data_IF_709030510832
#
_entry.id   IF_709030510832
#
_cell.length_a   1.000
_cell.length_b   1.000
_cell.length_c   1.000
_cell.angle_alpha   90.00
_cell.angle_beta   90.00
_cell.angle_gamma   90.00
#
_symmetry.space_group_name_H-M   'P 1'
#
loop_
_entity.id
_entity.type
_entity.pdbx_description
1 polymer ?
#
# COMPACT_ATOMS: atom_id res chain seq x y z
N UNK A 1 6.54 -15.20 -36.23
CA UNK A 1 5.96 -16.26 -35.16
C UNK A 1 6.90 -16.46 -33.72
N UNK A 2 8.53 -16.50 -33.78
CA UNK A 2 9.28 -15.78 -32.67
C UNK A 2 9.38 -14.76 -32.20
N UNK A 3 8.95 -13.85 -32.95
CA UNK A 3 9.27 -12.14 -32.45
C UNK A 3 7.62 -11.66 -31.89
N UNK A 4 6.58 -12.31 -32.24
CA UNK A 4 5.77 -12.15 -31.79
C UNK A 4 5.17 -13.07 -30.14
N UNK A 5 5.79 -14.25 -30.21
CA UNK A 5 5.77 -14.88 -28.82
C UNK A 5 6.70 -14.35 -28.01
N UNK A 6 7.93 -13.82 -28.26
CA UNK A 6 8.98 -13.22 -27.24
C UNK A 6 8.33 -11.90 -27.05
N UNK A 7 7.58 -10.73 -28.12
CA UNK A 7 6.94 -9.75 -27.43
C UNK A 7 6.14 -9.96 -26.01
N UNK A 8 5.07 -11.14 -26.45
CA UNK A 8 4.28 -11.26 -25.60
C UNK A 8 4.63 -11.82 -23.98
N UNK A 9 6.03 -12.87 -23.73
CA UNK A 9 6.33 -13.47 -23.00
C UNK A 9 6.95 -12.43 -22.15
N UNK A 10 7.74 -11.10 -23.13
CA UNK A 10 8.37 -10.20 -22.73
C UNK A 10 7.47 -9.29 -21.48
N UNK A 11 6.20 -8.87 -22.09
CA UNK A 11 5.25 -8.16 -21.56
C UNK A 11 4.38 -8.92 -20.68
N UNK A 12 4.77 -10.13 -20.82
CA UNK A 12 3.89 -10.55 -19.60
C UNK A 12 4.69 -11.13 -17.92
N UNK A 13 6.12 -10.93 -18.22
CA UNK A 13 7.19 -11.16 -17.77
C UNK A 13 7.14 -9.61 -16.61
N UNK A 14 7.30 -8.65 -17.60
CA UNK A 14 7.29 -7.39 -17.33
C UNK A 14 5.72 -6.72 -16.21
N UNK A 15 4.83 -7.39 -16.82
CA UNK A 15 3.36 -7.30 -16.10
C UNK A 15 3.40 -7.69 -14.53
N UNK A 16 3.85 -9.16 -14.55
CA UNK A 16 4.02 -10.12 -13.70
C UNK A 16 5.29 -8.91 -12.61
N UNK A 17 6.29 -8.89 -13.08
CA UNK A 17 7.67 -8.25 -12.35
C UNK A 17 6.77 -6.98 -11.16
N UNK A 18 6.05 -6.35 -11.76
CA UNK A 18 6.10 -4.70 -11.53
C UNK A 18 4.49 -5.33 -10.81
N UNK A 19 3.93 -6.32 -10.80
CA UNK A 19 2.34 -6.32 -10.14
C UNK A 19 2.89 -7.20 -8.84
N UNK A 20 3.99 -8.29 -9.09
CA UNK A 20 4.71 -8.83 -7.28
C UNK A 20 5.31 -7.88 -6.91
N UNK A 21 6.33 -7.01 -7.67
CA UNK A 21 6.57 -5.81 -6.72
C UNK A 21 5.48 -4.96 -5.82
N UNK A 22 4.59 -4.34 -6.25
CA UNK A 22 3.50 -3.89 -6.27
C UNK A 22 2.74 -4.25 -5.09
N UNK A 23 2.28 -5.33 -4.98
CA UNK A 23 1.51 -6.51 -4.33
C UNK A 23 1.93 -6.53 -3.06
N UNK A 24 3.20 -7.30 -3.05
CA UNK A 24 4.26 -7.39 -1.54
C UNK A 24 3.98 -5.78 -0.87
N UNK A 25 4.24 -4.42 -1.60
CA UNK A 25 4.70 -3.21 -0.94
C UNK A 25 2.55 -3.14 -0.59
N UNK A 26 1.52 -3.36 -1.16
CA UNK A 26 0.49 -3.46 -0.68
C UNK A 26 0.15 -4.40 0.75
N UNK A 27 0.26 -5.55 0.63
CA UNK A 27 -0.23 -6.05 1.72
C UNK A 27 0.57 -6.94 2.32
N UNK A 28 1.67 -5.92 2.17
CA UNK A 28 3.04 -6.56 3.12
C UNK A 28 3.30 -8.44 3.76
N UNK A 29 3.01 -9.10 2.61
CA UNK A 29 2.81 -10.43 2.54
C UNK A 29 4.18 -10.55 2.51
N UNK A 30 5.01 -11.64 3.31
CA UNK A 30 6.16 -12.25 3.78
C UNK A 30 7.13 -10.99 4.22
N UNK A 31 7.00 -9.94 4.47
CA UNK A 31 7.78 -8.76 5.17
C UNK A 31 7.72 -9.12 6.66
N UNK A 32 7.06 -9.96 6.75
CA UNK A 32 7.16 -10.21 8.88
C UNK A 32 6.68 -9.09 9.39
N UNK A 33 6.89 -7.68 9.03
CA UNK A 33 6.18 -6.30 9.63
C UNK A 33 4.47 -6.87 10.19
N UNK A 34 3.52 -7.39 9.68
CA UNK A 34 2.08 -7.47 10.33
C UNK A 34 2.22 -8.19 11.57
N UNK A 35 3.02 -9.33 11.46
CA UNK A 35 3.25 -9.89 12.96
C UNK A 35 3.42 -9.18 13.85
N UNK A 36 4.47 -7.90 14.21
CA UNK A 36 4.51 -7.33 15.13
C UNK A 36 3.08 -6.73 15.57
N UNK A 37 1.90 -6.05 14.82
CA UNK A 37 0.76 -5.68 15.13
C UNK A 37 -0.13 -6.94 15.13
N UNK A 38 0.05 -8.14 14.84
CA UNK A 38 -1.17 -9.52 15.19
C UNK A 38 -0.84 -9.96 16.68
N UNK A 39 0.52 -10.05 16.87
CA UNK A 39 0.92 -10.14 18.32
C UNK A 39 0.83 -9.40 19.73
N UNK A 40 0.72 -8.34 19.11
CA UNK A 40 0.33 -7.77 20.19
C UNK A 40 -1.71 -7.49 20.87
N UNK A 41 -2.24 -8.47 19.61
CA UNK A 41 -3.57 -8.43 20.21
C UNK A 41 -3.50 -9.36 21.64
N UNK A 42 -4.90 -8.61 22.20
CA UNK A 42 -5.43 -9.35 23.70
C UNK A 42 -6.32 -10.44 23.38
N UNK A 43 -6.29 -11.12 22.22
CA UNK A 43 -7.10 -12.27 22.00
C UNK A 43 -6.11 -13.26 22.82
N UNK A 44 -6.84 -14.26 22.84
CA UNK A 44 -6.03 -15.43 23.66
C UNK A 44 -6.12 -17.03 22.40
N UNK A 45 -7.03 -16.47 21.26
CA UNK A 45 -6.78 -17.72 20.14
C UNK A 45 -5.75 -17.22 19.11
N UNK A 46 -4.48 -17.96 19.21
CA UNK A 46 -3.61 -17.61 18.14
C UNK A 46 -4.13 -18.16 16.70
N UNK A 47 -4.67 -19.10 16.64
CA UNK A 47 -5.55 -19.95 15.62
C UNK A 47 -6.33 -18.35 14.41
N UNK A 48 -7.12 -18.43 15.55
CA UNK A 48 -8.06 -16.90 14.86
C UNK A 48 -7.27 -15.93 14.28
N UNK A 49 -6.46 -15.53 15.22
CA UNK A 49 -6.01 -14.06 14.77
C UNK A 49 -4.81 -14.55 13.78
N UNK A 50 -4.09 -15.80 13.40
CA UNK A 50 -3.86 -15.97 12.23
C UNK A 50 -4.80 -15.90 10.74
N UNK A 51 -5.87 -16.90 11.31
CA UNK A 51 -7.02 -16.37 10.00
C UNK A 51 -7.15 -14.93 9.53
N UNK A 52 -7.27 -14.08 10.36
CA UNK A 52 -8.26 -12.74 10.64
C UNK A 52 -6.57 -11.99 10.07
N UNK A 53 -5.41 -12.77 10.03
CA UNK A 53 -3.70 -11.85 9.51
C UNK A 53 -4.14 -12.03 7.65
N UNK A 54 -4.75 -13.43 7.84
CA UNK A 54 -4.48 -14.03 6.63
C UNK A 54 -5.40 -13.68 5.28
N UNK A 55 -7.15 -13.03 6.20
CA UNK A 55 -8.12 -12.97 5.54
C UNK A 55 -8.02 -11.09 5.07
N UNK A 56 -7.17 -10.05 5.88
CA UNK A 56 -6.97 -9.11 5.48
C UNK A 56 -6.13 -9.21 4.25
N UNK A 57 -4.66 -9.80 4.08
CA UNK A 57 -4.14 -9.87 2.82
C UNK A 57 -4.87 -10.06 1.74
N UNK A 58 -6.23 -10.97 1.94
CA UNK A 58 -6.75 -11.60 0.87
C UNK A 58 -8.07 -9.92 0.25
N UNK A 59 -8.66 -9.88 1.38
CA UNK A 59 -9.24 -8.17 1.31
C UNK A 59 -8.51 -7.57 0.76
N UNK A 60 -7.27 -6.81 1.26
CA UNK A 60 -6.16 -5.90 0.49
C UNK A 60 -6.43 -6.58 -0.90
N UNK A 61 -5.64 -7.66 -1.48
CA UNK A 61 -5.01 -7.80 -2.91
C UNK A 61 -6.10 -8.43 -3.66
N UNK A 62 -6.79 -9.71 -3.23
CA UNK A 62 -7.58 -10.17 -4.01
C UNK A 62 -8.94 -9.52 -4.51
N UNK A 63 -9.62 -8.67 -3.32
CA UNK A 63 -10.92 -7.71 -3.61
C UNK A 63 -10.42 -6.12 -4.10
N UNK A 64 -9.95 -5.74 -2.83
CA UNK A 64 -9.97 -4.25 -3.53
C UNK A 64 -8.79 -4.11 -4.13
N UNK A 65 -7.47 -4.39 -4.60
CA UNK A 65 -6.80 -3.86 -5.45
C UNK A 65 -7.20 -4.50 -6.70
N UNK A 66 -7.71 -5.44 -6.49
CA UNK A 66 -8.92 -6.14 -8.21
C UNK A 66 -10.11 -5.26 -8.44
N UNK A 67 -10.37 -4.62 -7.73
CA UNK A 67 -11.60 -4.02 -8.07
C UNK A 67 -10.97 -2.61 -8.32
N UNK A 68 -10.03 -2.26 -8.32
CA UNK A 68 -9.55 -1.26 -8.06
C UNK A 68 -8.62 -0.81 -9.70
N UNK A 69 -7.90 -1.90 -9.77
CA UNK A 69 -7.72 -2.26 -11.70
C UNK A 69 -9.01 -2.35 -12.12
N UNK A 70 -9.71 -3.06 -11.89
CA UNK A 70 -10.63 -3.42 -12.98
C UNK A 70 -11.73 -2.48 -13.08
N UNK A 71 -12.11 -1.05 -12.17
CA UNK A 71 -12.39 -0.04 -12.44
C UNK A 71 -11.76 1.36 -13.14
N UNK A 72 -10.28 1.04 -13.11
CA UNK A 72 -9.23 1.67 -13.94
C UNK A 72 -9.69 1.40 -15.29
N UNK A 73 -9.30 0.31 -15.68
CA UNK A 73 -9.58 -0.48 -16.97
C UNK A 73 -10.48 -0.34 -17.86
N UNK A 74 -12.16 -0.24 -17.01
CA UNK A 74 -13.03 -0.23 -17.00
C UNK A 74 -13.56 1.06 -17.89
N UNK A 75 -13.21 1.99 -16.82
CA UNK A 75 -13.14 3.56 -17.48
C UNK A 75 -12.06 3.94 -18.18
N UNK A 76 -11.03 3.63 -18.59
CA UNK A 76 -10.03 3.97 -19.62
C UNK A 76 -8.80 5.02 -18.92
N UNK A 77 -9.37 4.88 -17.47
CA UNK A 77 -8.70 5.95 -16.68
C UNK A 77 -6.74 5.64 -16.79
N UNK A 78 -6.68 4.12 -16.73
CA UNK A 78 -5.27 3.95 -17.22
C UNK A 78 -4.39 4.82 -18.19
N UNK A 79 -4.80 5.68 -19.29
CA UNK A 79 -4.32 6.50 -20.33
C UNK A 79 -4.32 8.01 -20.00
N UNK A 80 -5.00 8.44 -18.73
CA UNK A 80 -4.64 9.75 -18.43
C UNK A 80 -3.71 10.45 -18.15
N UNK A 81 -3.13 9.84 -17.24
CA UNK A 81 -2.13 10.58 -16.21
C UNK A 81 -0.94 9.33 -15.97
N UNK A 82 0.38 9.73 -16.22
CA UNK A 82 1.24 8.86 -15.61
C UNK A 82 1.29 8.58 -13.59
N UNK A 83 0.67 9.24 -12.92
CA UNK A 83 0.17 9.38 -11.90
C UNK A 83 -1.04 8.05 -11.71
N UNK A 84 -0.82 6.86 -10.81
CA UNK A 84 -2.06 5.94 -10.30
C UNK A 84 -2.87 6.75 -9.39
N UNK A 85 -2.52 8.12 -9.13
CA UNK A 85 -3.15 8.27 -8.08
C UNK A 85 -4.50 9.22 -8.73
N UNK A 86 -4.07 9.70 -9.57
CA UNK A 86 -4.86 10.61 -10.76
C UNK A 86 -5.51 10.05 -11.22
N UNK A 87 -5.07 9.05 -12.08
CA UNK A 87 -5.92 8.02 -12.69
C UNK A 87 -7.34 7.20 -11.61
N UNK A 88 -7.16 6.98 -10.71
CA UNK A 88 -7.94 6.37 -9.84
C UNK A 88 -8.86 7.39 -9.56
N UNK A 89 -8.85 8.65 -9.35
CA UNK A 89 -9.59 9.93 -8.99
C UNK A 89 -10.25 9.50 -10.10
N UNK A 90 -9.95 9.90 -11.16
CA UNK A 90 -10.54 10.08 -12.95
C UNK A 90 -11.46 8.85 -13.27
N UNK A 91 -11.24 8.17 -12.89
CA UNK A 91 -12.30 6.62 -12.95
C UNK A 91 -12.96 6.75 -12.34
N UNK A 92 -13.14 7.31 -10.27
CA UNK A 92 -14.49 7.52 -10.29
C UNK A 92 -15.68 8.21 -10.43
N UNK A 93 -14.92 9.55 -10.72
CA UNK A 93 -15.00 10.91 -11.40
C UNK A 93 -15.97 10.40 -12.55
N UNK A 94 -15.47 9.54 -13.36
CA UNK A 94 -16.22 9.52 -15.16
C UNK A 94 -17.16 8.73 -14.70
N UNK A 95 -17.76 8.09 -13.49
CA UNK A 95 -18.76 6.90 -13.22
C UNK A 95 -19.73 7.60 -12.44
N UNK A 96 -19.33 8.68 -11.32
CA UNK A 96 -20.03 8.95 -10.15
C UNK A 96 -20.33 10.60 -10.24
N UNK A 97 -19.06 11.20 -11.21
CA UNK A 97 -19.45 12.56 -11.32
C UNK A 97 -18.44 13.55 -10.50
N UNK A 98 -18.72 14.69 -10.17
CA UNK A 98 -17.99 15.51 -9.13
C UNK A 98 -17.58 15.32 -8.24
N UNK A 99 -18.67 14.96 -7.70
CA UNK A 99 -18.66 14.59 -5.97
C UNK A 99 -17.64 13.62 -5.63
N UNK A 100 -17.34 12.44 -6.74
CA UNK A 100 -16.90 11.07 -6.30
C UNK A 100 -15.14 11.65 -5.64
N UNK A 101 -14.71 13.06 -6.44
CA UNK A 101 -13.55 13.58 -6.13
C UNK A 101 -13.13 14.00 -4.59
N UNK A 102 -14.27 14.34 -4.04
CA UNK A 102 -14.14 15.10 -2.56
C UNK A 102 -14.18 13.51 -1.75
N UNK A 103 -15.06 12.98 -2.05
CA UNK A 103 -14.82 11.43 -1.27
C UNK A 103 -13.91 10.68 -1.18
N UNK A 104 -13.13 10.08 -2.84
CA UNK A 104 -11.68 9.79 -3.37
C UNK A 104 -11.01 10.48 -2.52
N UNK A 105 -10.56 11.60 -2.30
CA UNK A 105 -9.53 12.69 -1.11
C UNK A 105 -9.95 11.78 0.29
N UNK A 106 -10.89 12.18 0.61
CA UNK A 106 -11.11 11.85 2.02
C UNK A 106 -10.77 10.26 2.25
N UNK A 107 -10.81 9.37 1.62
CA UNK A 107 -10.92 7.68 1.71
C UNK A 107 -9.46 7.67 1.65
N UNK A 108 -9.01 8.23 0.90
CA UNK A 108 -7.43 8.23 0.42
C UNK A 108 -6.74 9.24 1.75
N UNK A 109 -7.02 9.79 2.35
CA UNK A 109 -5.97 10.40 3.65
C UNK A 109 -6.96 9.60 4.66
N UNK A 110 -7.70 9.48 5.13
CA UNK A 110 -7.94 8.09 6.33
C UNK A 110 -7.14 6.86 5.69
N UNK A 111 -7.42 5.98 4.62
CA UNK A 111 -5.80 5.32 4.06
C UNK A 111 -4.52 5.51 4.67
N UNK A 112 -4.09 6.68 4.33
CA UNK A 112 -2.90 6.92 4.33
C UNK A 112 -2.63 7.81 5.89
N UNK A 113 -3.26 8.13 6.76
CA UNK A 113 -3.26 7.87 8.20
C UNK A 113 -3.66 6.44 9.17
N UNK A 114 -4.35 5.44 8.37
CA UNK A 114 -3.90 4.05 8.94
C UNK A 114 -2.62 4.00 8.94
N UNK A 115 -2.26 3.49 7.52
CA UNK A 115 -1.04 3.28 7.23
C UNK A 115 0.27 3.94 7.26
N UNK A 116 0.46 4.98 8.20
CA UNK A 116 1.34 5.76 8.79
C UNK A 116 1.66 5.36 10.32
N UNK A 117 -0.15 5.34 10.98
CA UNK A 117 0.03 4.81 12.21
C UNK A 117 0.34 2.85 12.29
N UNK A 118 0.19 2.28 11.29
CA UNK A 118 0.96 0.68 11.24
C UNK A 118 2.08 0.82 11.39
N UNK A 119 2.95 1.89 10.46
CA UNK A 119 4.30 1.92 10.20
C UNK A 119 4.99 2.57 11.25
N UNK A 120 4.42 3.51 12.39
CA UNK A 120 4.99 4.55 13.38
C UNK A 120 5.00 3.09 14.67
N UNK A 121 4.26 2.14 14.84
CA UNK A 121 3.87 0.88 15.39
C UNK A 121 5.43 -0.01 15.11
N UNK A 122 5.20 -0.14 13.85
CA UNK A 122 6.66 -1.11 13.39
C UNK A 122 7.92 -0.85 13.60
N UNK A 123 8.44 0.52 13.16
CA UNK A 123 9.46 0.86 13.30
C UNK A 123 9.55 1.38 15.28
N UNK A 124 8.99 1.78 15.55
CA UNK A 124 9.17 1.79 17.05
C UNK A 124 9.37 0.70 17.68
N UNK A 125 8.61 -0.32 17.69
CA UNK A 125 9.01 -1.74 18.25
C UNK A 125 10.63 -1.87 17.91
N UNK A 126 10.95 -1.77 16.79
CA UNK A 126 12.03 -2.43 15.67
C UNK A 126 13.02 -1.32 16.57
N UNK A 127 13.08 -0.08 16.73
CA UNK A 127 13.76 0.77 17.47
C UNK A 127 14.32 0.35 18.98
N UNK A 128 12.97 -0.01 20.01
CA UNK A 128 12.77 -0.33 20.96
C UNK A 128 13.69 -1.68 21.52
N UNK A 129 13.22 -2.75 20.60
CA UNK A 129 14.16 -3.70 20.63
C UNK A 129 15.82 -3.68 20.52
N UNK A 130 16.29 -2.62 19.32
CA UNK A 130 17.31 -2.71 19.37
C UNK A 130 17.89 -1.98 20.50
N UNK A 131 17.27 -0.83 21.00
CA UNK A 131 18.12 0.60 21.78
C UNK A 131 18.24 -0.63 22.75
N UNK A 132 16.93 -1.46 23.50
CA UNK A 132 17.07 -2.55 24.52
C UNK A 132 16.03 -1.49 25.74
N UNK A 133 15.31 -0.99 24.85
CA UNK A 133 14.02 -0.93 25.58
C UNK A 133 13.47 1.12 25.93
N UNK A 134 14.94 1.83 25.21
CA UNK A 134 14.92 3.74 25.41
C UNK A 134 14.69 3.94 24.12
N UNK A 135 14.29 3.54 22.47
CA UNK A 135 14.59 4.23 21.65
C UNK A 135 12.52 4.56 20.72
N UNK A 136 11.75 4.14 21.38
CA UNK A 136 10.50 3.96 20.86
C UNK A 136 10.13 5.89 20.79
N UNK A 137 10.49 6.57 21.61
CA UNK A 137 10.25 8.11 21.68
C UNK A 137 11.13 8.99 20.61
N UNK A 138 12.42 8.46 20.68
CA UNK A 138 13.13 9.06 19.94
C UNK A 138 12.51 8.72 18.41
N UNK A 139 12.02 7.27 18.14
CA UNK A 139 11.93 6.92 16.73
C UNK A 139 10.43 7.79 16.06
N UNK A 140 9.22 7.53 16.73
CA UNK A 140 8.39 8.70 16.94
C UNK A 140 8.52 10.39 16.31
N UNK A 141 9.79 10.95 16.88
CA UNK A 141 9.85 11.99 16.75
C UNK A 141 10.26 12.24 14.92
N UNK A 142 11.65 11.25 15.07
CA UNK A 142 12.13 11.28 13.68
C UNK A 142 11.03 10.38 12.68
N UNK A 143 10.21 9.94 12.75
CA UNK A 143 8.72 9.61 12.26
C UNK A 143 8.25 10.81 11.74
N UNK A 144 7.82 11.50 12.48
CA UNK A 144 6.77 12.76 12.34
C UNK A 144 7.66 13.85 11.57
N UNK A 145 8.72 13.91 11.80
CA UNK A 145 9.42 14.53 11.53
C UNK A 145 9.81 14.21 9.57
N UNK A 146 10.34 13.06 9.65
CA UNK A 146 9.59 12.69 8.21
C UNK A 146 9.14 12.12 7.45
N UNK A 147 7.76 12.33 8.20
CA UNK A 147 6.13 12.31 7.56
C UNK A 147 6.06 13.80 6.88
N UNK A 148 6.43 14.95 8.09
CA UNK A 148 6.50 16.12 7.19
C UNK A 148 7.29 16.47 6.33
N UNK A 149 8.44 16.57 5.88
CA UNK A 149 9.15 16.38 4.75
C UNK A 149 8.51 15.32 3.54
N UNK A 150 8.15 14.27 3.90
CA UNK A 150 7.55 13.49 3.00
C UNK A 150 6.45 13.98 2.09
N UNK A 151 5.41 15.01 3.09
CA UNK A 151 4.51 15.78 2.09
C UNK A 151 5.02 17.05 1.30
N UNK A 152 6.14 17.29 1.52
CA UNK A 152 6.76 18.38 0.64
C UNK A 152 7.56 17.71 -0.48
N UNK A 153 7.82 16.65 -0.20
CA UNK A 153 8.58 16.04 -1.77
C UNK A 153 7.99 15.76 -2.82
N UNK A 154 9.54 15.24 -4.47
CA UNK A 154 8.54 15.17 -5.02
C UNK A 154 8.12 13.28 -4.81
N UNK A 155 7.00 12.94 -5.62
CA UNK A 155 6.32 11.59 -5.29
C UNK A 155 7.38 10.59 -6.10
N UNK A 156 8.26 10.94 -6.96
CA UNK A 156 9.39 10.14 -7.93
C UNK A 156 10.00 9.37 -6.78
N UNK A 157 10.77 10.84 -6.10
CA UNK A 157 12.15 10.46 -5.46
C UNK A 157 11.48 9.56 -4.22
N UNK A 158 10.58 9.93 -3.71
CA UNK A 158 10.10 8.68 -2.82
C UNK A 158 9.83 7.05 -3.43
N UNK A 159 9.88 7.14 -4.57
CA UNK A 159 9.63 5.55 -5.08
C UNK A 159 11.05 5.05 -5.11
N UNK A 160 11.92 5.79 -5.29
CA UNK A 160 13.08 5.56 -5.80
C UNK A 160 14.29 4.93 -4.72
N UNK A 161 13.61 5.83 -3.28
CA UNK A 161 14.32 5.76 -2.01
C UNK A 161 13.51 4.35 -1.40
N UNK A 162 12.04 3.90 -1.52
CA UNK A 162 12.06 2.87 -0.81
C UNK A 162 11.69 1.49 -2.31
#
# INVERSE_FOLDING_TARGET
RAVGGGFFGSAMLLGMSWGVRRGIFSNEAGLGSSVMLNSATSSDDEEKQGLWAMLQVFFDTIVMCTLTAVTMLVTGADKIAEDGITNAVYAFQCVFGDFSSGFVAIALTVFAVTTAAGWSVYGSNSLEYLSGGKGKSVFLVIFAAAAVLGATMKIELIWQLS
#
